data_IF_045389939646
#
_entry.id   IF_045389939646
#
_cell.length_a   1.000
_cell.length_b   1.000
_cell.length_c   1.000
_cell.angle_alpha   90.00
_cell.angle_beta   90.00
_cell.angle_gamma   90.00
#
_symmetry.space_group_name_H-M   'P 1'
#
loop_
_entity.id
_entity.type
_entity.pdbx_description
1 polymer ?
#
# COMPACT_ATOMS: atom_id res chain seq x y z
N UNK A 1 1.65 8.84 15.58
CA UNK A 1 2.39 8.97 14.63
C UNK A 1 3.75 8.48 14.69
N UNK A 2 4.71 8.64 13.24
CA UNK A 2 5.65 7.80 13.17
C UNK A 2 6.73 9.12 12.12
N UNK A 3 8.05 9.46 12.03
CA UNK A 3 8.66 10.25 11.26
C UNK A 3 9.30 9.30 10.48
N UNK A 4 9.60 8.60 10.06
CA UNK A 4 9.99 7.53 9.07
C UNK A 4 9.21 7.78 7.82
N UNK A 5 8.84 8.90 7.42
CA UNK A 5 7.99 9.37 6.09
C UNK A 5 8.06 10.77 6.45
N UNK A 6 7.62 11.84 5.55
CA UNK A 6 7.31 13.05 5.50
C UNK A 6 5.52 12.98 5.23
N UNK A 7 5.30 12.17 4.83
CA UNK A 7 3.52 12.09 5.94
C UNK A 7 3.21 11.53 6.59
N UNK A 8 4.33 11.20 7.69
CA UNK A 8 4.18 11.07 9.15
C UNK A 8 3.55 9.59 9.13
N UNK A 9 3.94 8.92 8.60
CA UNK A 9 3.02 7.51 8.44
C UNK A 9 4.31 5.82 8.39
N UNK A 10 3.93 5.26 8.87
CA UNK A 10 5.06 4.05 8.58
C UNK A 10 5.49 3.26 7.47
N UNK A 11 6.46 3.44 7.13
CA UNK A 11 7.00 3.05 6.14
C UNK A 11 6.79 2.23 5.14
N UNK A 12 5.84 0.74 5.98
CA UNK A 12 5.09 -0.49 5.09
C UNK A 12 3.60 0.02 4.37
N UNK A 13 2.84 0.80 5.51
CA UNK A 13 1.87 1.14 4.96
C UNK A 13 1.59 2.33 3.98
N UNK A 14 3.02 3.46 4.09
CA UNK A 14 2.44 4.30 3.04
C UNK A 14 3.30 3.35 1.39
N UNK A 15 4.45 2.88 1.64
CA UNK A 15 4.85 2.65 0.55
C UNK A 15 3.80 1.32 0.09
N UNK A 16 2.88 0.76 0.43
CA UNK A 16 2.07 -0.20 -0.13
C UNK A 16 1.05 0.15 -0.46
N UNK A 17 0.22 1.45 0.06
CA UNK A 17 -0.58 2.45 -1.11
C UNK A 17 0.11 2.92 -1.97
N UNK A 18 1.03 3.53 -1.99
CA UNK A 18 2.40 4.36 -3.13
C UNK A 18 2.24 3.41 -4.02
N UNK A 19 2.46 1.95 -4.24
CA UNK A 19 2.32 0.56 -5.10
C UNK A 19 1.40 0.84 -6.21
N UNK A 20 0.12 0.86 -5.07
CA UNK A 20 -1.01 0.53 -5.76
C UNK A 20 -1.89 2.26 -6.27
N UNK A 21 -1.61 3.03 -5.92
CA UNK A 21 -1.46 3.97 -6.67
C UNK A 21 -0.85 4.39 -7.74
N UNK A 22 0.39 4.05 -7.98
CA UNK A 22 1.28 4.13 -9.21
C UNK A 22 0.47 3.01 -10.21
N UNK A 23 0.20 2.41 -9.68
CA UNK A 23 -0.43 1.41 -10.84
C UNK A 23 -1.85 1.31 -11.11
N UNK A 24 -2.43 2.26 -10.58
CA UNK A 24 -3.79 2.95 -10.91
C UNK A 24 -3.85 4.06 -12.11
N UNK A 25 -2.11 5.05 -11.40
CA UNK A 25 -2.25 5.44 -12.89
C UNK A 25 -1.91 5.67 -13.87
N UNK A 26 -0.86 4.84 -13.75
CA UNK A 26 -0.39 3.97 -14.88
C UNK A 26 -1.58 3.53 -15.55
N UNK A 27 -2.55 2.65 -15.37
CA UNK A 27 -3.67 2.22 -15.68
C UNK A 27 -4.49 3.68 -16.38
N UNK A 28 -4.84 4.42 -15.87
CA UNK A 28 -5.70 5.58 -15.92
C UNK A 28 -5.51 6.45 -17.06
N UNK A 29 -3.90 6.50 -17.33
CA UNK A 29 -3.30 7.69 -17.90
C UNK A 29 -3.31 6.41 -19.57
N UNK A 30 -3.65 4.73 -19.45
CA UNK A 30 -2.99 4.47 -20.31
C UNK A 30 -1.53 4.22 -20.78
N UNK A 31 -0.82 4.29 -20.16
CA UNK A 31 0.67 3.96 -20.29
C UNK A 31 1.17 2.54 -20.23
N UNK A 32 0.30 1.31 -19.44
CA UNK A 32 -0.12 0.24 -19.17
C UNK A 32 -1.69 -0.51 -19.84
N UNK A 33 -1.79 0.41 -21.01
CA UNK A 33 -3.06 -0.15 -21.13
C UNK A 33 -3.75 -1.50 -20.49
N UNK A 34 -2.95 -2.72 -20.64
CA UNK A 34 -3.41 -3.94 -20.46
C UNK A 34 -3.60 -4.33 -18.89
N UNK A 35 -3.30 -2.83 -17.71
CA UNK A 35 -3.79 -3.42 -16.05
C UNK A 35 -5.03 -2.94 -16.60
N UNK A 36 -5.62 -4.03 -15.19
CA UNK A 36 -7.01 -4.20 -14.84
C UNK A 36 -7.29 -3.21 -13.52
N UNK A 37 -8.69 -3.03 -12.92
CA UNK A 37 -8.61 -2.94 -11.65
C UNK A 37 -8.25 -3.08 -10.29
N UNK A 38 -8.21 -4.28 -10.12
CA UNK A 38 -8.41 -4.90 -8.98
C UNK A 38 -6.97 -5.53 -8.56
N UNK A 39 -5.94 -4.89 -7.88
CA UNK A 39 -4.70 -4.87 -7.66
C UNK A 39 -4.42 -4.98 -5.90
N UNK A 40 -3.78 -5.51 -5.59
CA UNK A 40 -3.02 -5.60 -4.41
C UNK A 40 -1.28 -5.86 -4.32
N UNK A 41 -0.89 -4.76 -3.04
CA UNK A 41 0.08 -4.90 -2.33
C UNK A 41 0.52 -4.90 -1.34
N UNK A 42 1.95 -5.57 -1.21
CA UNK A 42 2.70 -5.54 0.46
C UNK A 42 3.87 -5.34 0.38
N UNK A 43 4.61 -4.85 1.04
CA UNK A 43 5.61 -4.55 1.42
C UNK A 43 6.48 -5.32 2.96
N UNK A 44 6.93 -5.44 2.77
CA UNK A 44 8.02 -6.04 4.48
C UNK A 44 9.32 -5.15 4.11
N UNK A 45 9.42 -4.67 5.53
CA UNK A 45 10.32 -3.92 5.82
C UNK A 45 11.50 -4.76 7.19
N UNK A 46 12.80 -4.42 7.00
CA UNK A 46 13.55 -4.76 8.13
C UNK A 46 13.79 -3.06 8.72
N UNK A 47 13.76 -3.83 10.13
CA UNK A 47 14.21 -2.68 10.98
C UNK A 47 15.12 -2.89 11.93
N UNK A 48 15.96 -1.85 12.29
CA UNK A 48 17.13 -1.80 13.22
C UNK A 48 16.53 -2.34 14.59
N UNK A 49 17.68 -2.25 15.89
CA UNK A 49 17.67 -2.20 16.70
C UNK A 49 17.11 -0.72 17.80
N UNK A 50 17.01 -0.26 17.07
CA UNK A 50 16.53 1.04 17.16
C UNK A 50 15.24 1.47 16.71
N UNK A 51 14.24 0.50 16.18
CA UNK A 51 12.90 0.42 15.76
C UNK A 51 12.86 1.24 14.73
N UNK A 52 14.06 1.40 13.69
CA UNK A 52 14.22 2.36 12.64
C UNK A 52 14.04 1.75 11.45
N UNK A 53 12.97 1.72 10.44
CA UNK A 53 13.42 1.04 9.00
C UNK A 53 14.94 1.30 8.50
N UNK A 54 15.21 -0.13 8.11
CA UNK A 54 16.82 0.05 7.26
C UNK A 54 16.89 -1.12 5.61
N UNK A 55 15.79 -1.14 4.83
CA UNK A 55 15.61 -1.78 3.67
C UNK A 55 14.42 -2.61 3.83
N UNK A 56 14.03 -2.53 2.64
CA UNK A 56 12.86 -3.32 2.56
C UNK A 56 13.25 -5.34 1.93
N UNK A 57 12.72 -5.93 2.89
CA UNK A 57 13.00 -7.53 2.52
C UNK A 57 12.31 -8.60 1.83
N UNK A 58 10.98 -7.57 1.16
CA UNK A 58 10.06 -8.55 0.42
C UNK A 58 9.33 -7.61 -0.14
N UNK A 59 8.85 -7.35 -1.29
CA UNK A 59 7.24 -6.94 -1.99
C UNK A 59 6.54 -7.86 -2.93
N UNK A 60 5.81 -7.88 -2.36
CA UNK A 60 4.48 -8.85 -3.22
C UNK A 60 3.74 -7.34 -4.23
N UNK A 61 3.14 -7.88 -5.42
CA UNK A 61 1.73 -6.90 -6.09
C UNK A 61 1.55 -8.01 -6.62
N UNK A 62 -0.06 -8.18 -6.69
CA UNK A 62 -0.45 -9.13 -7.92
C UNK A 62 -1.48 -8.05 -8.05
N UNK A 63 -1.26 -8.14 -9.53
CA UNK A 63 -2.28 -6.99 -10.33
C UNK A 63 -3.65 -7.70 -11.54
N UNK A 64 -4.52 -7.23 -11.09
CA UNK A 64 -5.37 -7.99 -12.75
C UNK A 64 -4.79 -7.41 -14.04
N UNK A 65 -4.79 -8.28 -15.01
CA UNK A 65 -4.37 -7.91 -16.30
C UNK A 65 -4.89 -8.43 -17.12
N UNK A 66 -5.34 -7.70 -18.75
CA UNK A 66 -5.80 -8.55 -19.64
C UNK A 66 -4.91 -9.84 -20.28
N UNK A 67 -5.69 -10.89 -20.66
CA UNK A 67 -4.90 -12.47 -21.05
C UNK A 67 -4.15 -12.08 -22.03
N UNK A 68 -3.85 -10.99 -22.87
CA UNK A 68 -2.81 -11.12 -24.16
C UNK A 68 -1.74 -10.58 -23.28
N UNK A 69 -1.12 -9.98 -22.28
CA UNK A 69 0.42 -9.82 -22.17
C UNK A 69 1.06 -10.89 -21.15
N UNK A 70 1.80 -11.17 -21.45
CA UNK A 70 3.27 -12.19 -20.76
C UNK A 70 3.40 -11.68 -20.05
N UNK A 71 3.42 -12.95 -18.69
CA UNK A 71 3.92 -12.99 -17.53
C UNK A 71 5.18 -12.70 -16.92
N UNK A 72 6.01 -12.94 -18.01
CA UNK A 72 7.54 -12.38 -18.27
C UNK A 72 7.77 -10.90 -18.30
N UNK A 73 6.89 -10.08 -19.12
CA UNK A 73 7.09 -8.85 -19.43
C UNK A 73 6.08 -8.11 -18.36
N UNK A 74 4.94 -8.49 -18.23
CA UNK A 74 4.14 -7.99 -16.74
C UNK A 74 4.92 -7.80 -15.48
N UNK A 75 5.82 -8.88 -14.92
CA UNK A 75 6.64 -9.09 -14.17
C UNK A 75 8.10 -7.46 -14.47
N UNK A 76 8.40 -7.18 -15.38
CA UNK A 76 9.48 -6.18 -16.00
C UNK A 76 8.91 -5.18 -15.63
N UNK A 77 7.68 -5.03 -16.42
CA UNK A 77 6.80 -3.37 -16.04
C UNK A 77 6.76 -3.54 -15.19
N UNK A 78 6.03 -3.98 -14.34
CA UNK A 78 5.65 -3.62 -13.01
C UNK A 78 6.96 -3.27 -11.74
N UNK A 79 8.12 -4.04 -12.19
CA UNK A 79 9.20 -3.90 -11.35
C UNK A 79 9.80 -2.30 -12.00
N UNK A 80 9.75 -2.15 -13.09
CA UNK A 80 10.47 -0.69 -13.68
C UNK A 80 9.33 0.42 -13.05
N UNK A 81 8.12 0.19 -13.65
CA UNK A 81 7.33 1.21 -13.93
C UNK A 81 6.36 1.84 -12.50
N UNK A 82 6.21 0.90 -11.62
CA UNK A 82 5.66 0.96 -10.32
C UNK A 82 6.57 0.64 -9.18
N UNK A 83 7.12 -0.29 -9.04
CA UNK A 83 8.13 -0.69 -7.69
C UNK A 83 9.23 0.69 -7.88
N UNK A 84 10.12 0.47 -8.46
CA UNK A 84 11.48 1.28 -8.72
C UNK A 84 11.26 2.62 -8.77
N UNK A 85 9.68 3.09 -9.32
CA UNK A 85 9.35 4.50 -9.07
C UNK A 85 9.19 4.69 -7.93
N UNK A 86 8.30 3.91 -7.01
CA UNK A 86 7.67 4.35 -5.71
C UNK A 86 8.51 4.31 -4.50
N UNK A 87 9.80 2.87 -4.12
CA UNK A 87 10.71 2.40 -3.88
C UNK A 87 11.82 3.35 -3.84
N UNK A 88 12.13 4.07 -2.75
CA UNK A 88 13.47 4.92 -2.94
C UNK A 88 14.44 3.61 -3.05
N UNK A 89 15.89 4.64 -3.96
CA UNK A 89 16.39 2.67 -4.57
C UNK A 89 17.27 2.58 -3.25
N UNK A 90 18.02 3.36 -2.00
CA UNK A 90 18.36 3.32 -1.11
C UNK A 90 17.50 2.24 0.03
N UNK A 91 16.20 1.97 -0.36
CA UNK A 91 15.91 0.81 0.27
C UNK A 91 15.84 -0.57 -0.36
N UNK A 92 16.33 -0.34 -1.24
CA UNK A 92 16.42 -1.69 -2.38
C UNK A 92 17.65 -2.38 -2.63
N UNK A 93 17.56 -3.64 -2.29
CA UNK A 93 19.12 -4.27 -2.41
C UNK A 93 18.84 -5.81 -3.31
N UNK A 94 19.97 -6.23 -3.42
CA UNK A 94 20.60 -7.28 -4.28
C UNK A 94 19.40 -8.48 -3.56
N UNK A 95 19.28 -8.28 -2.00
CA UNK A 95 18.70 -9.51 -1.35
C UNK A 95 17.15 -8.83 -1.28
N UNK A 96 16.43 -7.99 -1.98
CA UNK A 96 15.04 -7.66 -1.66
C UNK A 96 14.23 -8.49 -2.51
N UNK A 97 13.33 -9.56 -2.65
CA UNK A 97 12.12 -10.17 -2.85
C UNK A 97 11.26 -9.75 -3.66
N UNK A 98 11.17 -9.86 -4.68
CA UNK A 98 9.77 -9.06 -5.66
C UNK A 98 8.89 -10.66 -6.19
N UNK A 99 8.35 -10.56 -5.64
CA UNK A 99 6.86 -11.31 -5.53
C UNK A 99 5.63 -10.92 -6.88
N UNK A 100 5.93 -10.68 -8.06
CA UNK A 100 4.41 -9.91 -8.59
C UNK A 100 4.04 -11.10 -9.57
N UNK A 101 2.59 -11.30 -9.07
CA UNK A 101 1.64 -11.86 -9.82
C UNK A 101 2.36 -13.42 -9.62
N UNK A 102 2.57 -13.95 -7.96
CA UNK A 102 3.42 -15.03 -7.46
C UNK A 102 2.17 -16.46 -8.08
N UNK A 103 0.82 -16.09 -7.84
CA UNK A 103 -0.25 -16.74 -8.33
C UNK A 103 -0.14 -17.09 -9.96
N UNK A 104 0.69 -16.32 -10.49
CA UNK A 104 0.08 -16.80 -12.23
C UNK A 104 -0.70 -15.78 -12.65
N UNK A 105 -1.74 -16.03 -13.49
CA UNK A 105 -2.75 -15.01 -14.25
C UNK A 105 -3.43 -14.69 -13.41
N UNK A 106 -3.82 -13.18 -13.60
CA UNK A 106 -5.18 -12.84 -13.20
C UNK A 106 -5.63 -12.05 -13.93
N UNK A 107 -6.73 -12.56 -14.50
CA UNK A 107 -7.81 -12.20 -15.59
C UNK A 107 -8.78 -11.82 -15.14
N UNK A 108 -9.39 -12.67 -14.21
CA UNK A 108 -10.53 -12.57 -13.39
C UNK A 108 -10.64 -12.32 -12.62
N UNK A 109 -11.47 -10.76 -11.78
CA UNK A 109 -11.35 -9.81 -10.46
C UNK A 109 -12.03 -9.20 -10.06
N UNK A 110 -12.20 -8.53 -9.46
CA UNK A 110 -13.43 -7.52 -8.84
C UNK A 110 -14.46 -8.35 -8.60
N UNK A 111 -15.30 -7.80 -8.23
CA UNK A 111 -17.11 -8.35 -7.95
C UNK A 111 -16.80 -10.00 -8.44
N UNK A 112 -16.93 -10.07 -9.81
CA UNK A 112 -17.07 -11.30 -10.19
C UNK A 112 -16.11 -12.56 -9.52
N UNK A 113 -14.88 -12.19 -8.92
CA UNK A 113 -13.90 -13.12 -8.35
C UNK A 113 -13.67 -13.00 -6.67
N UNK A 114 -14.07 -12.29 -6.66
CA UNK A 114 -14.40 -11.47 -5.29
C UNK A 114 -15.59 -11.11 -4.53
N UNK A 115 -16.23 -11.20 -3.42
CA UNK A 115 -17.60 -10.10 -2.75
C UNK A 115 -16.74 -9.21 -2.05
N UNK A 116 -17.17 -8.03 -2.23
CA UNK A 116 -16.55 -6.91 -1.59
C UNK A 116 -17.41 -6.38 -0.90
N UNK A 117 -17.46 -6.15 0.94
CA UNK A 117 -18.20 -5.20 1.60
C UNK A 117 -17.48 -4.17 2.27
N UNK A 118 -18.39 -3.22 2.64
CA UNK A 118 -17.96 -2.15 2.87
C UNK A 118 -17.04 -1.93 4.82
N UNK A 119 -16.12 -1.88 4.75
CA UNK A 119 -15.37 -1.74 6.04
C UNK A 119 -14.50 -3.17 6.38
N UNK A 120 -14.57 -3.58 5.35
CA UNK A 120 -13.50 -4.83 5.26
C UNK A 120 -11.97 -4.84 5.45
N UNK A 121 -11.33 -3.36 5.23
CA UNK A 121 -10.43 -2.81 4.72
C UNK A 121 -9.90 -2.24 6.07
N UNK A 122 -10.06 -1.86 7.43
CA UNK A 122 -9.93 -0.89 8.21
C UNK A 122 -8.71 -0.90 8.34
N UNK A 123 -8.03 -1.91 8.32
CA UNK A 123 -6.80 -1.73 9.02
C UNK A 123 -5.35 -1.19 7.47
N UNK A 124 -5.85 -1.35 6.40
CA UNK A 124 -5.57 -0.45 5.15
C UNK A 124 -6.10 1.13 5.04
N UNK A 125 -6.99 1.13 5.59
CA UNK A 125 -7.64 2.61 5.73
C UNK A 125 -6.82 3.42 6.87
N UNK A 126 -6.15 2.52 7.64
CA UNK A 126 -5.33 3.28 8.68
C UNK A 126 -3.79 2.91 8.71
N UNK A 127 -3.29 2.17 9.55
CA UNK A 127 -1.70 2.21 10.23
C UNK A 127 -1.06 1.15 9.88
N UNK A 128 -1.67 -0.17 8.72
CA UNK A 128 -0.95 -1.09 8.56
C UNK A 128 -0.50 -2.32 9.43
N UNK A 129 -1.23 -2.46 10.47
CA UNK A 129 -0.67 -2.86 11.68
C UNK A 129 0.03 -2.12 12.81
N UNK A 130 0.83 -1.23 12.24
CA UNK A 130 1.62 -0.20 13.12
C UNK A 130 0.69 0.33 14.42
N UNK A 131 0.05 0.60 14.55
CA UNK A 131 -0.91 0.71 15.32
C UNK A 131 -1.80 0.33 15.67
N UNK A 132 -2.66 0.98 16.57
CA UNK A 132 -3.99 -0.42 17.52
C UNK A 132 -5.28 0.21 16.50
N UNK A 133 -5.90 -0.57 16.44
CA UNK A 133 -7.56 0.44 15.83
C UNK A 133 -8.49 0.32 16.60
N UNK A 134 -9.54 0.38 16.58
CA UNK A 134 -10.81 0.67 17.46
C UNK A 134 -11.60 -0.40 17.19
N UNK A 135 -11.92 -0.64 15.90
CA UNK A 135 -12.62 -1.72 15.23
C UNK A 135 -13.69 -1.13 14.26
N UNK A 136 -14.17 0.42 14.46
CA UNK A 136 -15.01 0.78 13.71
C UNK A 136 -14.39 1.09 12.43
N UNK A 137 -15.40 0.45 10.89
CA UNK A 137 -15.07 1.28 9.63
C UNK A 137 -15.38 2.49 9.83
N UNK A 138 -14.80 3.32 8.39
CA UNK A 138 -15.26 4.85 8.44
C UNK A 138 -15.79 5.17 7.06
N UNK A 139 -16.28 4.57 6.12
CA UNK A 139 -16.61 4.19 5.04
C UNK A 139 -18.25 3.95 5.51
N UNK A 140 -19.12 5.12 4.13
CA UNK A 140 -20.60 5.15 4.67
C UNK A 140 -21.32 5.98 6.11
N UNK A 141 -20.39 6.47 7.00
CA UNK A 141 -20.56 6.81 7.85
C UNK A 141 -20.32 8.65 7.70
N UNK A 142 -21.03 9.55 8.46
CA UNK A 142 -20.93 10.78 8.44
C UNK A 142 -20.40 10.88 9.88
N UNK A 143 -19.91 12.55 9.71
CA UNK A 143 -19.00 12.50 10.62
C UNK A 143 -19.63 13.27 12.49
N UNK A 144 -21.14 12.57 12.19
CA UNK A 144 -21.16 12.62 13.79
C UNK A 144 -21.16 10.98 14.51
N UNK A 145 -20.32 10.57 13.50
CA UNK A 145 -20.27 9.05 14.02
C UNK A 145 -18.51 8.88 14.86
N UNK A 146 -18.43 8.81 15.88
CA UNK A 146 -17.01 9.30 16.48
C UNK A 146 -16.13 7.78 15.72
N UNK A 147 -16.69 6.93 15.49
CA UNK A 147 -15.64 5.89 14.82
C UNK A 147 -14.86 6.10 13.85
N UNK A 148 -15.27 7.45 13.16
CA UNK A 148 -14.57 8.56 12.36
C UNK A 148 -14.03 9.99 12.31
N UNK A 149 -15.00 10.60 13.09
CA UNK A 149 -14.50 11.89 13.79
C UNK A 149 -13.41 11.43 14.94
N UNK A 150 -13.65 10.97 15.77
CA UNK A 150 -12.39 10.68 16.75
C UNK A 150 -10.63 10.60 16.07
N UNK A 151 -11.64 9.45 15.03
CA UNK A 151 -10.38 8.63 14.58
C UNK A 151 -9.37 9.91 13.88
N UNK A 152 -10.29 10.60 13.18
CA UNK A 152 -9.36 11.98 12.36
C UNK A 152 -8.58 12.64 13.13
N UNK A 153 -9.59 13.34 14.27
CA UNK A 153 -8.88 13.98 15.54
C UNK A 153 -7.65 13.53 16.10
N UNK A 154 -7.75 12.07 16.57
CA UNK A 154 -6.69 10.90 16.62
C UNK A 154 -5.43 11.73 16.24
N UNK A 155 -5.60 10.99 14.48
CA UNK A 155 -4.54 11.55 13.43
C UNK A 155 -4.08 12.48 13.45
N UNK A 156 -4.89 13.53 13.50
CA UNK A 156 -4.47 15.21 13.56
C UNK A 156 -3.52 15.27 14.77
N UNK A 157 -3.94 15.08 16.20
CA UNK A 157 -3.43 15.27 17.12
C UNK A 157 -1.55 14.70 17.61
N UNK A 158 -1.84 13.12 16.87
CA UNK A 158 -0.64 12.56 16.82
C UNK A 158 0.40 13.09 15.64
N UNK A 159 -0.18 13.50 14.93
CA UNK A 159 0.66 13.86 13.80
C UNK A 159 1.76 15.23 13.98
N UNK A 160 0.60 16.75 14.58
CA UNK A 160 1.44 17.39 15.38
C UNK A 160 2.43 17.53 16.22
N UNK A 161 1.90 16.75 17.21
CA UNK A 161 3.18 15.98 18.07
C UNK A 161 4.42 15.41 17.73
N UNK A 162 4.05 14.65 16.77
CA UNK A 162 5.26 14.23 16.32
C UNK A 162 6.40 15.16 15.04
N UNK A 163 5.64 16.00 14.39
CA UNK A 163 5.54 17.33 13.54
C UNK A 163 6.26 18.29 14.53
N UNK A 164 5.87 18.56 15.58
CA UNK A 164 6.46 19.90 16.35
C UNK A 164 7.89 18.83 17.17
N UNK A 165 8.12 17.66 16.96
CA UNK A 165 9.32 17.28 17.97
C UNK A 165 9.59 17.00 19.40
N UNK A 166 7.85 16.61 20.01
CA UNK A 166 7.87 16.45 21.14
C UNK A 166 7.97 14.98 21.33
N UNK A 167 8.20 14.08 20.71
CA UNK A 167 8.18 12.47 20.86
C UNK A 167 8.86 12.34 19.11
#
# INVERSE_FOLDING_TARGET
ATNETDSFMPAPIHYSHRLVERQAELRKNGLLPWLRPDAKSQVTFRYNAEGQPCGVDAIVLSTQHDPEIDQEDLRKMIKREVIEQVIPAEWLDANTQYHINPTGKFVIGGPVGDCGLTGRKIIVDTYGGMARHGGGAFSGKDPSKVDRSAAYAGRYVAKNVVAAGLA
#
